data_IF_532857906120
#
_entry.id   IF_532857906120
#
_cell.length_a   1.000
_cell.length_b   1.000
_cell.length_c   1.000
_cell.angle_alpha   90.00
_cell.angle_beta   90.00
_cell.angle_gamma   90.00
#
_symmetry.space_group_name_H-M   'P 1'
#
loop_
_entity.id
_entity.type
_entity.pdbx_description
1 polymer ?
#
# COMPACT_ATOMS: atom_id res chain seq x y z
N UNK A 1 17.24 8.48 -24.74
CA UNK A 1 16.44 9.03 -23.25
C UNK A 1 17.51 9.08 -22.12
N UNK A 2 17.67 10.24 -21.93
CA UNK A 2 18.62 10.28 -20.53
C UNK A 2 17.67 10.67 -19.50
N UNK A 3 17.31 9.43 -18.92
CA UNK A 3 16.57 9.88 -17.87
C UNK A 3 17.84 10.21 -16.73
N UNK A 4 17.01 10.96 -15.56
CA UNK A 4 17.43 11.34 -14.24
C UNK A 4 18.38 10.24 -13.83
N UNK A 5 19.79 10.82 -13.79
CA UNK A 5 20.55 9.52 -13.11
C UNK A 5 19.73 9.44 -11.21
N UNK A 6 20.10 7.65 -11.37
CA UNK A 6 19.68 7.19 -10.44
C UNK A 6 20.29 7.64 -9.04
N UNK A 7 19.72 8.22 -7.82
CA UNK A 7 20.04 8.63 -6.80
C UNK A 7 21.26 7.66 -5.83
N UNK A 8 20.57 6.38 -5.57
CA UNK A 8 21.56 5.73 -5.12
C UNK A 8 21.95 4.49 -6.19
N UNK A 9 22.93 4.23 -6.05
CA UNK A 9 23.53 3.61 -7.09
C UNK A 9 23.47 1.68 -7.02
N UNK A 10 23.52 1.05 -5.55
CA UNK A 10 23.64 -0.38 -5.19
C UNK A 10 21.94 -0.33 -4.02
N UNK A 11 21.96 -1.90 -4.22
CA UNK A 11 21.05 -2.19 -2.88
C UNK A 11 21.81 -2.38 -1.66
N UNK A 12 23.25 -2.40 -1.40
CA UNK A 12 23.97 -2.06 -0.13
C UNK A 12 24.30 -0.66 0.33
N UNK A 13 24.31 0.19 -0.91
CA UNK A 13 23.71 1.33 -0.23
C UNK A 13 22.59 1.88 0.34
N UNK A 14 21.37 1.40 -0.54
CA UNK A 14 20.25 1.61 -0.18
C UNK A 14 19.87 1.00 1.31
N UNK A 15 20.42 -0.17 1.66
CA UNK A 15 20.06 -0.51 2.60
C UNK A 15 20.97 -0.01 3.64
N UNK A 16 22.11 0.48 3.82
CA UNK A 16 22.44 1.36 4.96
C UNK A 16 21.97 2.68 4.93
N UNK A 17 21.33 3.59 4.21
CA UNK A 17 20.68 4.63 4.45
C UNK A 17 19.48 4.01 5.06
N UNK A 18 18.72 3.09 4.55
CA UNK A 18 17.43 2.56 5.78
C UNK A 18 17.92 2.35 6.76
N UNK A 19 18.94 1.63 7.37
CA UNK A 19 19.35 1.88 8.51
C UNK A 19 19.89 2.88 9.52
N UNK A 20 20.49 3.62 8.47
CA UNK A 20 20.92 5.10 9.14
C UNK A 20 19.54 5.95 9.64
N UNK A 21 18.03 5.87 8.25
CA UNK A 21 17.28 6.68 8.89
C UNK A 21 16.80 5.67 10.17
N UNK A 22 16.40 4.37 10.49
CA UNK A 22 15.42 3.98 11.08
C UNK A 22 16.54 4.23 12.23
N UNK A 23 18.00 3.96 12.79
CA UNK A 23 18.78 4.34 13.48
C UNK A 23 18.16 5.70 14.06
N UNK A 24 18.23 6.48 13.54
CA UNK A 24 18.52 7.76 13.84
C UNK A 24 16.67 7.87 14.21
N UNK A 25 15.59 7.85 14.02
CA UNK A 25 13.85 7.71 14.20
C UNK A 25 14.08 7.05 15.84
N UNK A 26 14.80 6.11 15.86
CA UNK A 26 14.54 5.06 17.07
C UNK A 26 15.16 5.99 18.09
N UNK A 27 16.77 6.63 17.78
CA UNK A 27 17.12 7.33 18.88
C UNK A 27 16.56 9.17 19.49
N UNK A 28 15.59 9.07 18.19
CA UNK A 28 14.87 10.21 18.48
C UNK A 28 13.38 10.04 19.10
N UNK A 29 13.42 8.91 19.48
CA UNK A 29 11.93 8.74 19.58
C UNK A 29 10.94 8.73 18.67
N UNK A 30 10.85 8.60 17.14
CA UNK A 30 10.27 8.99 16.03
C UNK A 30 9.93 8.03 15.59
N UNK A 31 8.74 8.07 15.08
CA UNK A 31 7.97 7.00 13.86
C UNK A 31 9.32 6.94 12.66
N UNK A 32 9.38 5.56 12.24
CA UNK A 32 9.60 5.47 10.81
C UNK A 32 8.25 5.66 9.98
N UNK A 33 8.84 6.35 9.14
CA UNK A 33 7.81 6.35 7.69
C UNK A 33 7.99 6.48 6.44
N UNK A 34 7.40 6.19 5.45
CA UNK A 34 7.75 5.81 4.21
C UNK A 34 8.24 7.25 3.53
N UNK A 35 7.12 8.02 3.93
CA UNK A 35 7.99 9.58 2.89
C UNK A 35 9.25 10.25 4.24
N UNK A 36 9.25 9.83 5.05
CA UNK A 36 10.55 10.04 5.89
C UNK A 36 11.98 9.47 5.83
N UNK A 37 11.56 8.10 5.40
CA UNK A 37 12.50 7.57 4.82
C UNK A 37 13.21 7.81 3.34
N UNK A 38 11.98 7.84 2.53
CA UNK A 38 12.06 8.67 1.61
C UNK A 38 12.82 9.69 1.03
N UNK A 39 12.87 10.90 1.65
CA UNK A 39 13.72 12.02 1.86
C UNK A 39 14.81 11.88 2.62
N UNK A 40 14.85 10.87 3.45
CA UNK A 40 16.32 10.61 4.28
C UNK A 40 17.26 10.37 2.52
N UNK A 41 16.67 9.29 1.71
CA UNK A 41 17.59 8.43 0.56
C UNK A 41 17.77 9.73 -0.31
N UNK A 42 17.12 10.68 -0.26
CA UNK A 42 17.14 12.21 -0.84
C UNK A 42 16.17 11.81 -2.11
N UNK A 43 15.44 11.36 -2.10
CA UNK A 43 14.45 11.24 -2.81
C UNK A 43 13.22 12.50 -2.92
N UNK A 44 11.98 12.86 -3.71
CA UNK A 44 11.23 13.86 -3.58
C UNK A 44 9.38 13.04 -3.30
N UNK A 45 9.74 11.84 -3.23
CA UNK A 45 8.17 11.01 -2.74
C UNK A 45 8.55 9.56 -2.75
N UNK A 46 7.69 9.28 -1.93
CA UNK A 46 7.78 7.71 -1.77
C UNK A 46 7.45 6.62 -2.95
N UNK A 47 7.00 7.13 -3.99
CA UNK A 47 6.93 6.25 -5.32
C UNK A 47 8.07 5.89 -5.65
N UNK A 48 9.16 6.98 -5.29
CA UNK A 48 10.63 7.24 -6.36
C UNK A 48 10.95 5.65 -5.15
N UNK A 49 10.86 5.68 -4.03
CA UNK A 49 11.19 4.73 -2.70
C UNK A 49 10.91 3.08 -3.99
N UNK A 50 9.48 3.30 -4.03
CA UNK A 50 9.04 1.77 -5.31
C UNK A 50 9.59 1.24 -5.96
N UNK A 51 9.71 2.62 -6.71
CA UNK A 51 9.98 2.06 -8.22
C UNK A 51 11.70 1.88 -8.17
N UNK A 52 12.55 1.74 -7.06
CA UNK A 52 13.54 1.05 -7.06
C UNK A 52 13.38 -0.47 -6.97
N UNK A 53 12.37 -1.10 -7.05
CA UNK A 53 11.89 -2.83 -7.17
C UNK A 53 12.20 -3.10 -8.41
N UNK A 54 12.11 -2.09 -9.34
CA UNK A 54 12.16 -2.51 -10.41
C UNK A 54 13.43 -2.78 -11.27
N UNK A 55 14.57 -1.77 -10.35
CA UNK A 55 16.27 -1.73 -10.51
C UNK A 55 16.27 -3.45 -10.07
N UNK A 56 17.42 -4.13 -11.45
CA UNK A 56 18.19 -5.62 -10.72
C UNK A 56 18.76 -5.01 -9.48
N UNK A 57 18.75 -6.20 -8.63
CA UNK A 57 19.04 -6.31 -6.95
C UNK A 57 18.55 -5.71 -5.55
N UNK A 58 17.79 -4.67 -5.79
CA UNK A 58 16.75 -3.59 -5.58
C UNK A 58 15.66 -4.27 -4.83
N UNK A 59 15.04 -4.89 -5.17
CA UNK A 59 13.65 -5.80 -5.19
C UNK A 59 13.46 -5.91 -3.50
N UNK A 60 14.57 -6.86 -3.29
CA UNK A 60 14.45 -7.07 -1.66
C UNK A 60 14.61 -5.92 -1.10
N UNK A 61 15.36 -5.18 -1.08
CA UNK A 61 16.07 -3.82 0.15
C UNK A 61 14.70 -2.81 -0.32
N UNK A 62 13.91 -3.13 -0.89
CA UNK A 62 12.27 -2.19 -1.00
C UNK A 62 11.70 -2.81 -0.36
N UNK A 63 11.45 -4.26 -0.42
CA UNK A 63 10.76 -4.88 0.17
C UNK A 63 10.76 -4.47 1.59
N UNK A 64 12.37 -5.14 2.13
CA UNK A 64 12.33 -4.59 3.45
C UNK A 64 12.46 -3.47 3.92
N UNK A 65 12.35 -2.48 3.34
CA UNK A 65 12.14 -0.82 3.83
C UNK A 65 10.42 -0.77 3.93
N UNK A 66 9.68 -1.32 2.53
CA UNK A 66 8.59 -1.34 3.21
C UNK A 66 7.96 -2.08 4.59
N UNK A 67 8.29 -3.47 5.11
CA UNK A 67 8.15 -4.05 6.12
C UNK A 67 8.63 -3.78 7.53
N UNK A 68 9.10 -2.59 7.34
CA UNK A 68 9.84 -1.82 8.36
C UNK A 68 9.00 -1.06 8.89
N UNK A 69 8.30 -0.31 7.61
CA UNK A 69 7.14 0.76 7.75
C UNK A 69 6.25 -0.31 8.71
N UNK A 70 5.73 -0.94 8.12
CA UNK A 70 4.43 -1.87 8.13
C UNK A 70 4.37 -2.34 9.34
N UNK A 71 5.63 -2.90 10.24
CA UNK A 71 5.94 -3.33 11.56
C UNK A 71 5.88 -2.31 12.51
N UNK A 72 5.54 -1.09 12.55
CA UNK A 72 5.69 0.15 12.76
C UNK A 72 4.07 0.37 13.49
N UNK A 73 3.66 0.16 12.47
CA UNK A 73 2.02 -0.10 12.38
C UNK A 73 1.29 -1.14 12.46
N UNK A 74 1.66 -2.25 12.81
CA UNK A 74 1.60 -3.54 12.84
C UNK A 74 1.61 -3.32 15.15
N UNK A 75 2.69 -3.13 15.11
CA UNK A 75 3.06 -2.29 16.62
C UNK A 75 2.16 -1.93 17.26
N UNK A 76 1.64 -0.52 16.49
CA UNK A 76 0.39 0.55 16.96
C UNK A 76 -1.29 -0.78 16.93
N UNK A 77 -1.20 -1.87 16.65
CA UNK A 77 -2.44 -2.39 16.96
C UNK A 77 -2.54 -2.79 18.07
N UNK A 78 -1.37 -2.95 18.94
CA UNK A 78 -1.98 -3.59 20.29
C UNK A 78 -2.35 -2.42 21.54
N UNK A 79 -2.34 -1.34 20.67
CA UNK A 79 -2.44 -0.17 21.56
C UNK A 79 -4.19 0.65 21.31
N UNK A 80 -4.72 1.25 22.32
CA UNK A 80 -6.09 1.57 21.95
C UNK A 80 -5.99 3.21 20.65
N UNK A 81 -7.07 2.99 19.64
CA UNK A 81 -7.29 4.15 19.06
C UNK A 81 -6.08 3.93 17.69
N UNK A 82 -6.10 2.60 17.38
CA UNK A 82 -5.09 1.85 16.39
C UNK A 82 -5.94 2.26 15.09
N UNK A 83 -6.81 2.99 14.84
CA UNK A 83 -8.08 3.42 13.27
C UNK A 83 -6.72 3.27 12.16
N UNK A 84 -5.78 4.41 12.87
CA UNK A 84 -5.10 5.37 11.77
C UNK A 84 -3.94 4.14 11.13
N UNK A 85 -3.75 3.50 12.63
CA UNK A 85 -2.70 2.26 11.82
C UNK A 85 -3.55 1.12 10.66
N UNK A 86 -4.55 0.12 11.51
CA UNK A 86 -5.11 -0.02 10.40
C UNK A 86 -5.67 0.33 9.16
N UNK A 87 -6.14 1.71 8.95
CA UNK A 87 -6.21 2.45 7.94
C UNK A 87 -4.67 2.51 6.90
N UNK A 88 -3.53 2.85 7.49
CA UNK A 88 -2.21 2.44 7.14
C UNK A 88 -1.88 0.79 6.44
N UNK A 89 -2.02 -0.13 7.47
CA UNK A 89 -2.04 -1.59 6.62
C UNK A 89 -3.34 -1.80 5.79
N UNK A 90 -4.11 -1.48 5.44
CA UNK A 90 -5.25 -2.03 4.66
C UNK A 90 -4.65 -1.28 3.44
N UNK A 91 -3.96 -0.02 3.12
CA UNK A 91 -3.46 0.56 1.77
C UNK A 91 -2.32 -0.18 1.54
N UNK A 92 -1.63 -0.78 2.63
CA UNK A 92 -0.55 -1.92 2.15
C UNK A 92 -0.94 -3.11 2.00
N UNK A 93 -2.32 -3.56 1.52
CA UNK A 93 -2.63 -4.96 1.40
C UNK A 93 -3.01 -5.62 2.16
N UNK A 94 -2.90 -5.73 3.44
CA UNK A 94 -3.57 -6.15 4.40
C UNK A 94 -5.01 -6.15 4.13
N UNK A 95 -5.84 -7.19 4.74
CA UNK A 95 -7.28 -7.50 4.47
C UNK A 95 -7.81 -8.19 5.43
N UNK A 96 -8.81 -7.74 5.64
CA UNK A 96 -9.49 -8.59 7.03
C UNK A 96 -10.60 -9.38 6.29
N UNK A 97 -10.15 -10.43 6.72
CA UNK A 97 -11.33 -11.84 5.82
C UNK A 97 -12.81 -11.68 6.07
N UNK A 98 -13.52 -11.52 5.59
CA UNK A 98 -14.51 -11.69 5.52
C UNK A 98 -15.46 -12.40 5.04
N UNK A 99 -15.95 -13.38 6.12
CA UNK A 99 -17.39 -14.13 5.52
C UNK A 99 -18.44 -13.61 5.72
N UNK A 100 -19.07 -13.43 4.37
CA UNK A 100 -20.55 -13.09 4.22
C UNK A 100 -21.38 -14.19 3.71
N UNK A 101 -22.58 -14.22 3.97
CA UNK A 101 -23.74 -15.21 3.55
C UNK A 101 -24.19 -14.59 3.52
N UNK A 102 -24.71 -14.63 1.70
CA UNK A 102 -25.63 -14.15 1.45
C UNK A 102 -27.38 -15.01 1.52
N UNK A 103 -28.30 -14.59 2.41
CA UNK A 103 -29.36 -15.29 2.24
C UNK A 103 -30.36 -14.35 1.60
N UNK A 104 -31.58 -14.83 1.88
CA UNK A 104 -32.90 -13.86 1.44
C UNK A 104 -33.18 -13.72 2.91
N UNK A 105 -34.75 -12.60 2.88
CA UNK A 105 -35.24 -12.77 4.48
C UNK A 105 -35.44 -13.73 5.37
N UNK A 106 -35.34 -13.53 6.22
CA UNK A 106 -35.83 -14.72 7.47
C UNK A 106 -34.86 -16.32 6.93
N UNK A 107 -33.56 -16.07 6.49
CA UNK A 107 -32.67 -16.75 6.05
C UNK A 107 -33.11 -18.14 4.76
N UNK A 108 -34.08 -17.51 4.51
CA UNK A 108 -34.62 -17.97 2.70
C UNK A 108 -33.88 -18.03 1.65
N UNK A 109 -33.72 -18.80 0.61
CA UNK A 109 -33.19 -18.91 -0.46
C UNK A 109 -33.13 -17.50 -1.43
N UNK A 110 -32.18 -16.54 -1.53
CA UNK A 110 -31.90 -15.22 -2.33
C UNK A 110 -33.01 -15.59 -3.92
N UNK A 111 -34.70 -14.40 -4.00
CA UNK A 111 -35.44 -14.70 -4.94
C UNK A 111 -34.93 -13.71 -6.18
N UNK A 112 -33.74 -14.38 -7.12
CA UNK A 112 -33.65 -12.91 -8.25
C UNK A 112 -34.80 -12.17 -8.77
N UNK A 113 -35.00 -11.10 -8.77
CA UNK A 113 -36.33 -11.15 -10.46
C UNK A 113 -35.52 -10.55 -10.79
N UNK A 114 -35.63 -10.94 -11.82
CA UNK A 114 -35.45 -10.69 -13.60
C UNK A 114 -36.51 -10.41 -14.30
N UNK A 115 -36.36 -8.57 -14.83
CA UNK A 115 -37.25 -8.10 -15.52
C UNK A 115 -35.84 -7.84 -17.31
N UNK A 116 -37.27 -8.09 -18.22
CA UNK A 116 -36.91 -8.09 -19.29
C UNK A 116 -37.76 -7.03 -20.36
N UNK A 117 -36.98 -5.75 -20.78
CA UNK A 117 -37.32 -4.67 -21.10
C UNK A 117 -37.09 -4.78 -22.73
N UNK A 118 -38.21 -4.53 -23.55
CA UNK A 118 -37.95 -4.88 -24.98
C UNK A 118 -37.48 -3.19 -25.27
N UNK A 119 -36.88 -3.15 -25.93
CA UNK A 119 -36.30 -0.96 -26.38
C UNK A 119 -36.77 -1.30 -28.21
N UNK A 120 -37.71 -0.94 -28.44
CA UNK A 120 -38.04 -0.37 -30.06
C UNK A 120 -36.81 -0.01 -30.58
N UNK A 121 -36.53 -0.50 -31.83
CA UNK A 121 -35.38 0.77 -32.66
C UNK A 121 -35.92 1.83 -32.81
N UNK A 122 -34.76 2.84 -32.80
CA UNK A 122 -35.31 4.05 -32.95
C UNK A 122 -35.65 4.33 -34.25
N UNK A 123 -36.94 5.26 -34.36
CA UNK A 123 -37.41 5.34 -36.04
C UNK A 123 -36.30 6.55 -36.32
N UNK A 124 -35.50 6.22 -37.10
CA UNK A 124 -34.30 7.08 -37.80
C UNK A 124 -35.37 8.17 -38.21
N UNK A 125 -35.65 9.40 -37.81
CA UNK A 125 -36.37 10.49 -38.31
C UNK A 125 -35.70 11.07 -39.73
N UNK A 126 -36.00 10.76 -40.94
CA UNK A 126 -35.97 11.24 -42.23
C UNK A 126 -36.29 12.90 -41.96
#
# INVERSE_FOLDING_TARGET
>A
MSGRPRIVQSPEEFDRLVDEYVAQQRDRGEPVTYTGMALHLGFSSRLSLYDYADYEGFSYSVNRAKAIVESQYEARLNQPGAGGAIFALKNHGWADTQRREHTGADGQPLQPQVSVVFVAPDEDDE
#
